data_IF_399000110340
#
_entry.id   IF_399000110340
#
_cell.length_a   1.000
_cell.length_b   1.000
_cell.length_c   1.000
_cell.angle_alpha   90.00
_cell.angle_beta   90.00
_cell.angle_gamma   90.00
#
_symmetry.space_group_name_H-M   'P 1'
#
loop_
_entity.id
_entity.type
_entity.pdbx_description
1 polymer ?
#
# COMPACT_ATOMS: atom_id res chain seq x y z
N UNK A 1 12.93 -13.64 -15.58
CA UNK A 1 13.07 -12.46 -16.67
C UNK A 1 13.06 -11.31 -15.74
N UNK A 2 13.95 -10.54 -15.59
CA UNK A 2 13.69 -9.54 -15.05
C UNK A 2 13.01 -8.67 -15.80
N UNK A 3 11.84 -7.81 -14.36
CA UNK A 3 10.94 -6.79 -15.32
C UNK A 3 11.34 -5.54 -15.70
N UNK A 4 11.02 -4.75 -16.25
CA UNK A 4 11.23 -3.88 -16.83
C UNK A 4 9.95 -2.60 -16.72
N UNK A 5 10.66 -1.94 -15.39
CA UNK A 5 9.38 -1.00 -14.69
C UNK A 5 9.72 0.71 -14.72
N UNK A 6 8.75 0.93 -14.88
CA UNK A 6 8.67 2.96 -15.04
C UNK A 6 8.06 3.27 -14.06
N UNK A 7 8.11 4.26 -13.25
CA UNK A 7 8.07 5.01 -12.27
C UNK A 7 7.17 6.37 -12.48
N UNK A 8 6.12 6.75 -12.32
CA UNK A 8 5.14 7.75 -12.87
C UNK A 8 4.66 8.34 -11.29
N UNK A 9 5.32 9.34 -10.77
CA UNK A 9 5.28 10.23 -9.39
C UNK A 9 6.51 9.66 -8.52
N UNK A 10 7.51 10.27 -7.88
CA UNK A 10 8.39 9.87 -7.58
C UNK A 10 8.38 10.65 -5.72
N UNK A 11 7.27 10.56 -5.33
CA UNK A 11 6.75 10.82 -4.41
C UNK A 11 7.07 10.04 -3.05
N UNK A 12 6.30 10.44 -2.31
CA UNK A 12 6.65 9.00 -0.89
C UNK A 12 6.65 7.60 -1.36
N UNK A 13 5.32 7.44 -2.01
CA UNK A 13 5.27 6.12 -2.56
C UNK A 13 6.46 5.28 -3.40
N UNK A 14 6.80 6.27 -4.54
CA UNK A 14 7.28 5.85 -5.59
C UNK A 14 9.00 5.72 -5.17
N UNK A 15 9.49 6.83 -3.93
CA UNK A 15 10.49 6.44 -3.28
C UNK A 15 10.92 5.17 -2.82
N UNK A 16 9.73 5.15 -1.71
CA UNK A 16 9.71 3.42 -1.05
C UNK A 16 9.78 2.27 -2.23
N UNK A 17 8.74 2.47 -2.58
CA UNK A 17 8.91 1.51 -3.86
C UNK A 17 10.21 1.58 -4.79
N UNK A 18 10.99 2.36 -5.08
CA UNK A 18 12.57 2.47 -5.69
C UNK A 18 13.34 1.77 -4.52
N UNK A 19 13.23 2.31 -3.02
CA UNK A 19 14.22 1.67 -2.33
C UNK A 19 13.84 -0.14 -1.84
N UNK A 20 12.71 -0.73 -1.96
CA UNK A 20 12.11 -1.65 -1.60
C UNK A 20 12.70 -2.47 -2.81
N UNK A 21 13.05 -2.05 -3.90
CA UNK A 21 13.50 -2.68 -5.09
C UNK A 21 14.49 -2.56 -4.99
N UNK A 22 15.52 -2.02 -4.68
CA UNK A 22 17.05 -1.56 -3.90
C UNK A 22 17.51 -2.37 -3.59
N UNK A 23 17.01 -2.91 -1.99
CA UNK A 23 17.37 -3.63 -0.83
C UNK A 23 16.70 -4.86 -1.26
N UNK A 24 15.87 -5.41 -2.30
CA UNK A 24 15.29 -6.88 -1.75
C UNK A 24 15.38 -7.19 -3.38
N UNK A 25 14.67 -6.82 -4.44
CA UNK A 25 14.21 -6.93 -5.62
C UNK A 25 15.65 -6.33 -6.76
N UNK A 26 16.36 -5.99 -6.50
CA UNK A 26 17.64 -5.08 -7.52
C UNK A 26 17.63 -6.34 -8.88
N UNK A 27 17.53 -7.08 -8.73
CA UNK A 27 17.77 -8.50 -9.36
C UNK A 27 16.85 -8.84 -10.39
N UNK A 28 15.38 -8.51 -9.80
CA UNK A 28 13.97 -9.16 -10.66
C UNK A 28 13.17 -7.94 -11.31
N UNK A 29 13.81 -6.41 -10.65
CA UNK A 29 13.35 -5.45 -11.17
C UNK A 29 13.95 -4.48 -12.02
N UNK A 30 13.75 -3.99 -13.19
CA UNK A 30 15.21 -2.96 -13.03
C UNK A 30 14.01 -1.80 -13.78
N UNK A 31 14.45 -0.86 -12.90
CA UNK A 31 13.89 0.50 -12.73
C UNK A 31 14.65 0.87 -14.37
N UNK A 32 14.22 1.48 -15.25
CA UNK A 32 14.24 2.34 -16.68
C UNK A 32 13.96 3.66 -16.64
N UNK A 33 12.85 4.08 -16.36
CA UNK A 33 13.06 5.24 -16.26
C UNK A 33 11.99 5.51 -14.60
N UNK A 34 11.95 7.01 -14.56
CA UNK A 34 10.93 7.95 -13.58
C UNK A 34 10.93 9.48 -14.22
N UNK A 35 9.53 9.10 -13.48
CA UNK A 35 8.69 10.84 -14.01
C UNK A 35 8.37 11.17 -12.90
N UNK A 36 9.13 12.47 -12.95
CA UNK A 36 8.55 13.44 -11.92
C UNK A 36 8.31 15.22 -11.90
N UNK A 37 7.89 15.97 -12.12
CA UNK A 37 8.18 16.99 -12.29
C UNK A 37 9.10 17.94 -11.58
N UNK A 38 9.94 17.46 -10.81
CA UNK A 38 10.79 17.90 -10.05
C UNK A 38 12.31 18.03 -10.75
N UNK A 39 12.94 19.10 -10.32
CA UNK A 39 14.20 18.49 -11.23
C UNK A 39 15.38 17.29 -10.71
N UNK A 40 15.82 16.55 -10.96
CA UNK A 40 16.75 15.40 -10.60
C UNK A 40 17.22 15.62 -9.28
N UNK A 41 18.04 16.75 -8.69
CA UNK A 41 19.35 17.03 -7.63
C UNK A 41 17.87 16.65 -6.16
N UNK A 42 16.76 17.22 -6.65
CA UNK A 42 16.02 17.56 -5.24
C UNK A 42 15.44 15.81 -5.76
N UNK A 43 14.82 15.37 -6.66
CA UNK A 43 14.68 13.97 -6.34
C UNK A 43 15.87 13.05 -5.89
N UNK A 44 16.94 13.62 -5.99
CA UNK A 44 18.29 12.63 -5.82
C UNK A 44 18.39 12.95 -3.77
N UNK A 45 17.99 14.31 -3.46
CA UNK A 45 17.88 14.51 -2.13
C UNK A 45 16.96 13.47 -1.33
N UNK A 46 15.59 14.17 -2.14
CA UNK A 46 14.93 13.25 -1.24
C UNK A 46 14.54 11.55 -1.27
N UNK A 47 15.35 11.27 -2.56
CA UNK A 47 15.86 9.46 -1.95
C UNK A 47 16.88 9.61 -1.00
N UNK A 48 18.02 10.05 -0.92
CA UNK A 48 18.68 9.51 -0.33
C UNK A 48 18.73 10.38 1.28
N UNK A 49 17.88 10.92 1.60
CA UNK A 49 17.37 11.42 3.11
C UNK A 49 15.96 11.06 3.16
N UNK A 50 15.56 10.10 4.06
CA UNK A 50 14.23 9.76 4.74
C UNK A 50 14.12 10.15 6.07
N UNK A 51 13.28 10.68 6.74
CA UNK A 51 13.28 10.66 8.27
C UNK A 51 12.56 10.22 8.77
N UNK A 52 11.95 8.91 8.31
CA UNK A 52 11.69 7.54 8.91
C UNK A 52 12.47 6.56 8.78
N UNK A 53 12.85 6.47 7.44
CA UNK A 53 13.96 5.30 7.01
C UNK A 53 15.39 5.80 6.94
N UNK A 54 15.82 6.96 7.24
CA UNK A 54 16.95 6.84 7.65
C UNK A 54 17.79 7.33 6.00
N UNK A 55 19.06 7.02 5.58
CA UNK A 55 19.68 7.64 4.66
C UNK A 55 19.66 6.07 3.64
N UNK A 56 19.35 6.57 2.42
CA UNK A 56 19.49 5.35 1.19
C UNK A 56 20.78 4.55 1.23
N UNK A 57 20.85 3.91 1.12
CA UNK A 57 22.04 2.72 1.00
C UNK A 57 23.13 2.95 0.17
N UNK A 58 22.60 2.84 -1.15
CA UNK A 58 23.55 3.06 -2.01
C UNK A 58 23.81 4.80 -2.48
N UNK A 59 24.72 4.73 -3.40
CA UNK A 59 25.20 6.14 -3.74
C UNK A 59 24.27 6.82 -4.60
N UNK A 60 23.88 7.49 -4.37
CA UNK A 60 22.57 9.04 -5.36
C UNK A 60 23.47 9.99 -5.47
N UNK A 61 23.61 9.97 -6.77
CA UNK A 61 23.85 10.98 -7.74
C UNK A 61 22.97 11.80 -9.03
N UNK A 62 22.96 12.64 -9.49
CA UNK A 62 22.34 13.65 -10.48
C UNK A 62 22.56 14.07 -11.24
N UNK A 63 22.64 13.70 -12.68
CA UNK A 63 22.72 14.84 -13.63
C UNK A 63 21.69 16.22 -13.99
N UNK A 64 21.51 16.68 -15.32
CA UNK A 64 20.24 17.36 -15.58
C UNK A 64 18.95 16.80 -15.88
N UNK A 65 19.01 15.28 -16.10
CA UNK A 65 18.18 14.73 -16.72
C UNK A 65 18.15 13.23 -16.36
N UNK A 66 18.55 12.99 -15.03
CA UNK A 66 18.88 11.68 -14.69
C UNK A 66 18.80 11.64 -13.31
N UNK A 67 18.56 9.90 -12.64
CA UNK A 67 19.41 9.55 -11.09
C UNK A 67 20.94 8.66 -11.74
N UNK A 68 21.59 8.86 -10.90
CA UNK A 68 22.90 8.16 -10.60
C UNK A 68 22.59 6.57 -9.40
N UNK A 69 22.35 6.16 -9.56
CA UNK A 69 22.42 4.92 -8.08
C UNK A 69 23.50 3.90 -8.63
N UNK A 70 24.19 3.52 -7.44
CA UNK A 70 25.61 3.46 -7.89
C UNK A 70 26.64 3.57 -8.94
N UNK A 71 26.23 2.88 -9.97
CA UNK A 71 26.88 3.13 -11.46
C UNK A 71 25.76 3.23 -12.24
N UNK A 72 24.25 2.79 -12.20
CA UNK A 72 22.74 2.87 -12.56
C UNK A 72 22.57 4.32 -13.06
N UNK A 73 22.51 4.23 -14.48
CA UNK A 73 22.02 5.77 -15.12
C UNK A 73 20.75 5.47 -15.21
N UNK A 74 19.45 6.59 -14.34
CA UNK A 74 18.16 6.20 -14.45
C UNK A 74 17.86 7.65 -15.00
N UNK A 75 16.91 7.81 -16.74
CA UNK A 75 16.25 8.85 -16.84
C UNK A 75 15.25 9.58 -15.89
N UNK A 76 15.26 10.74 -16.28
CA UNK A 76 13.92 11.13 -15.05
C UNK A 76 13.44 12.06 -16.89
N UNK A 77 12.08 12.21 -16.36
CA UNK A 77 10.86 12.72 -17.61
C UNK A 77 10.73 13.62 -16.48
N UNK A 78 9.75 14.56 -17.06
CA UNK A 78 9.04 15.60 -16.29
C UNK A 78 7.69 15.75 -17.16
N UNK A 79 7.37 14.70 -17.92
CA UNK A 79 6.05 14.75 -18.39
C UNK A 79 4.41 14.82 -17.50
N UNK A 80 3.43 16.16 -17.96
CA UNK A 80 2.50 15.98 -17.46
C UNK A 80 1.54 14.92 -17.80
N UNK A 81 1.38 14.34 -18.93
CA UNK A 81 0.80 13.16 -19.15
C UNK A 81 1.30 12.19 -19.63
N UNK A 82 0.66 10.97 -19.18
CA UNK A 82 1.19 10.27 -19.07
C UNK A 82 1.65 8.99 -20.43
N UNK A 83 0.08 9.98 -21.55
CA UNK A 83 0.46 9.07 -23.12
C UNK A 83 1.78 9.75 -23.28
N UNK A 84 2.63 10.73 -22.99
CA UNK A 84 3.86 11.24 -23.93
C UNK A 84 4.82 10.64 -23.46
N UNK A 85 4.72 9.55 -22.10
CA UNK A 85 6.23 8.66 -21.75
C UNK A 85 6.60 8.42 -22.69
N UNK A 86 8.03 7.63 -22.55
CA UNK A 86 8.43 6.85 -23.31
C UNK A 86 8.31 5.71 -22.97
N UNK A 87 7.50 4.64 -22.84
CA UNK A 87 6.89 3.52 -22.31
C UNK A 87 7.39 2.66 -23.67
N UNK A 88 7.11 2.58 -24.83
CA UNK A 88 6.97 1.73 -26.19
C UNK A 88 8.83 1.82 -26.19
N UNK A 89 9.56 2.85 -26.43
CA UNK A 89 10.66 3.43 -26.69
C UNK A 89 11.80 2.02 -25.55
N UNK A 90 11.02 2.35 -24.33
CA UNK A 90 11.40 1.77 -23.64
C UNK A 90 11.67 0.17 -22.57
N UNK A 91 10.36 -0.34 -23.46
CA UNK A 91 10.10 -1.57 -23.74
C UNK A 91 9.94 -1.72 -22.22
N UNK A 92 8.47 -0.69 -21.60
CA UNK A 92 8.13 -1.00 -20.35
C UNK A 92 7.25 -2.12 -19.93
N UNK A 93 7.35 -2.86 -18.89
CA UNK A 93 6.49 -4.21 -19.14
C UNK A 93 5.59 -3.76 -17.93
N UNK A 94 6.02 -2.75 -16.66
CA UNK A 94 4.49 -2.74 -15.73
C UNK A 94 5.42 -1.10 -15.17
N UNK A 95 4.38 0.22 -16.14
CA UNK A 95 4.67 1.53 -15.41
C UNK A 95 3.88 1.67 -13.86
N UNK A 96 4.59 2.11 -13.14
CA UNK A 96 4.15 2.05 -11.43
C UNK A 96 3.48 3.59 -11.26
N UNK A 97 2.17 3.38 -11.26
CA UNK A 97 1.41 5.29 -11.41
C UNK A 97 1.38 5.21 -9.32
N UNK A 98 2.09 6.09 -9.40
CA UNK A 98 2.21 6.88 -7.70
C UNK A 98 2.36 8.15 -7.42
N UNK A 99 1.77 8.72 -8.75
CA UNK A 99 1.24 10.24 -8.58
C UNK A 99 0.23 11.05 -7.68
N UNK A 100 -0.75 9.56 -7.63
CA UNK A 100 -2.16 9.75 -6.84
C UNK A 100 -2.87 10.73 -7.89
N UNK A 101 -3.03 11.25 -8.90
CA UNK A 101 -3.56 11.64 -9.73
C UNK A 101 -4.36 10.98 -10.81
N UNK A 102 -3.58 10.25 -11.57
CA UNK A 102 -4.05 9.07 -12.56
C UNK A 102 -4.96 7.45 -11.60
N UNK A 103 -5.54 8.09 -10.93
CA UNK A 103 -6.50 6.75 -10.02
C UNK A 103 -7.87 6.28 -10.15
N UNK A 104 -8.02 6.42 -11.70
CA UNK A 104 -8.77 5.96 -12.63
C UNK A 104 -8.45 5.31 -13.99
N UNK A 105 -9.49 4.66 -14.43
CA UNK A 105 -9.21 4.37 -16.06
C UNK A 105 -8.81 4.73 -16.86
N UNK A 106 -9.29 5.95 -16.92
CA UNK A 106 -9.22 7.45 -17.95
C UNK A 106 -7.15 7.36 -17.93
N UNK A 107 -7.22 7.87 -16.80
CA UNK A 107 -5.79 8.52 -16.49
C UNK A 107 -4.82 7.41 -16.52
N UNK A 108 -4.88 6.04 -16.28
CA UNK A 108 -4.41 4.92 -16.54
C UNK A 108 -4.24 4.32 -17.84
N UNK A 109 -5.05 4.57 -18.06
CA UNK A 109 -4.74 4.08 -19.80
C UNK A 109 -4.00 5.03 -20.38
N UNK A 110 -3.55 6.18 -20.01
CA UNK A 110 -2.50 7.09 -20.94
C UNK A 110 -1.51 6.15 -21.20
N UNK A 111 -0.72 5.70 -19.88
CA UNK A 111 0.19 4.56 -20.09
C UNK A 111 0.34 3.49 -20.96
N UNK A 112 -1.08 2.50 -20.87
CA UNK A 112 -1.01 1.64 -22.17
C UNK A 112 -0.92 2.62 -23.39
N UNK A 113 -1.66 3.66 -23.90
CA UNK A 113 -1.39 4.48 -24.76
C UNK A 113 0.32 4.76 -25.00
N UNK A 114 1.00 5.30 -24.02
CA UNK A 114 2.49 5.42 -24.15
C UNK A 114 3.18 4.27 -24.20
N UNK A 115 2.66 2.81 -24.32
CA UNK A 115 3.36 1.72 -24.72
C UNK A 115 3.67 0.83 -23.56
N UNK A 116 3.08 0.82 -22.41
CA UNK A 116 3.94 0.11 -20.90
C UNK A 116 2.15 -0.99 -21.59
N UNK A 117 2.89 -2.18 -20.88
CA UNK A 117 2.34 -3.39 -21.18
C UNK A 117 1.26 -3.57 -20.21
N UNK A 118 1.58 -3.07 -18.46
CA UNK A 118 0.44 -3.32 -17.98
C UNK A 118 0.77 -1.54 -16.99
N UNK A 119 -0.18 -1.38 -15.90
CA UNK A 119 0.08 -0.28 -15.11
C UNK A 119 -0.59 -1.15 -13.78
N UNK A 120 0.27 -0.06 -12.91
CA UNK A 120 0.12 -0.85 -11.41
C UNK A 120 0.30 0.08 -10.51
N UNK A 121 -1.46 0.38 -9.94
CA UNK A 121 -1.82 1.81 -9.08
C UNK A 121 -1.29 1.59 -7.98
N UNK A 122 -0.72 2.50 -7.53
CA UNK A 122 -0.33 2.37 -6.54
C UNK A 122 -1.61 2.88 -4.95
N UNK A 123 -2.67 3.37 -5.23
CA UNK A 123 -3.40 3.77 -4.66
C UNK A 123 -5.33 2.29 -4.99
N UNK A 124 -6.58 2.80 -4.12
CA UNK A 124 -7.79 2.48 -4.54
C UNK A 124 -8.19 3.43 -6.17
N UNK A 125 -8.33 2.73 -6.75
CA UNK A 125 -8.46 3.06 -8.40
C UNK A 125 -10.14 2.89 -8.48
N UNK A 126 -10.71 4.23 -9.25
CA UNK A 126 -12.15 3.91 -9.89
C UNK A 126 -11.99 3.05 -11.36
N UNK A 127 -12.61 2.22 -11.70
CA UNK A 127 -13.02 1.35 -12.49
C UNK A 127 -11.55 0.69 -13.19
N UNK A 128 -10.48 -0.07 -12.38
CA UNK A 128 -9.18 -0.63 -12.59
C UNK A 128 -10.20 -2.40 -12.99
N UNK A 129 -9.47 -3.10 -14.13
CA UNK A 129 -9.32 -4.03 -14.45
C UNK A 129 -9.88 -4.73 -13.12
N UNK A 130 -8.65 -5.40 -12.25
CA UNK A 130 -8.69 -5.67 -10.97
C UNK A 130 -8.14 -4.84 -10.01
N UNK A 131 -9.04 -5.01 -8.30
CA UNK A 131 -7.97 -4.87 -7.28
C UNK A 131 -7.45 -5.73 -6.80
N UNK A 132 -6.20 -6.04 -6.59
CA UNK A 132 -5.59 -6.98 -5.82
C UNK A 132 -4.71 -6.61 -4.88
N UNK A 133 -5.41 -7.87 -3.92
CA UNK A 133 -4.21 -7.97 -2.69
C UNK A 133 -3.41 -9.17 -2.39
N UNK A 134 -2.27 -9.01 -2.92
CA UNK A 134 -1.92 -10.49 -2.77
C UNK A 134 -1.61 -11.47 -1.68
N UNK A 135 -1.60 -12.59 -1.79
CA UNK A 135 -1.88 -13.55 -1.03
C UNK A 135 -3.50 -13.64 -1.09
N UNK A 136 -4.27 -12.86 -1.48
CA UNK A 136 -6.13 -12.78 -0.59
C UNK A 136 -6.83 -13.55 -2.41
N UNK A 137 -6.68 -12.61 -3.15
CA UNK A 137 -7.24 -12.79 -5.02
C UNK A 137 -6.49 -12.76 -5.78
N UNK A 138 -5.06 -12.56 -5.86
CA UNK A 138 -3.92 -12.77 -6.81
C UNK A 138 -3.63 -13.40 -7.57
N UNK A 139 -4.61 -15.07 -7.11
CA UNK A 139 -5.26 -16.02 -8.36
C UNK A 139 -6.15 -15.65 -9.75
N UNK A 140 -6.79 -14.81 -9.17
CA UNK A 140 -8.18 -13.78 -10.05
C UNK A 140 -7.30 -13.57 -11.13
N UNK A 141 -5.96 -12.63 -10.98
CA UNK A 141 -5.13 -12.03 -11.99
C UNK A 141 -4.65 -12.82 -13.20
N UNK A 142 -4.91 -12.32 -14.42
CA UNK A 142 -5.03 -12.76 -15.61
C UNK A 142 -4.13 -12.26 -16.36
N UNK A 143 -3.76 -12.71 -18.34
CA UNK A 143 -3.11 -12.07 -18.32
C UNK A 143 -3.91 -10.57 -19.17
N UNK A 144 -5.08 -10.83 -19.55
CA UNK A 144 -6.06 -10.36 -19.87
C UNK A 144 -6.17 -8.40 -19.08
N UNK A 145 -6.20 -8.69 -17.82
CA UNK A 145 -5.51 -7.42 -16.55
C UNK A 145 -5.00 -6.60 -17.08
N UNK A 146 -4.84 -5.20 -17.37
CA UNK A 146 -3.71 -4.05 -17.95
C UNK A 146 -3.53 -3.34 -16.56
N UNK A 147 -5.16 -2.84 -15.80
CA UNK A 147 -5.20 -1.67 -15.15
C UNK A 147 -5.30 -2.45 -13.85
N UNK A 148 -4.08 -1.91 -13.19
CA UNK A 148 -4.52 -3.10 -11.68
C UNK A 148 -4.18 -2.24 -10.28
N UNK A 149 -5.21 -2.72 -9.87
CA UNK A 149 -5.25 -1.49 -7.91
C UNK A 149 -4.29 -2.34 -7.26
N UNK A 150 -3.17 -1.91 -6.66
CA UNK A 150 -2.66 -2.47 -5.57
C UNK A 150 -3.55 -2.46 -4.39
N UNK A 151 -4.64 -1.76 -4.21
CA UNK A 151 -5.73 -1.79 -3.34
C UNK A 151 -5.03 -0.28 -2.41
N UNK A 152 -5.28 0.14 -1.58
CA UNK A 152 -4.81 0.89 0.34
C UNK A 152 -4.03 -0.07 0.67
N UNK A 153 -2.87 0.64 1.76
CA UNK A 153 -2.04 -0.19 2.46
C UNK A 153 -3.10 -0.36 3.79
N UNK A 154 -3.70 0.30 3.74
CA UNK A 154 -5.16 -0.66 5.39
C UNK A 154 -5.52 -1.54 4.48
N UNK A 155 -6.27 -1.56 3.30
CA UNK A 155 -6.89 -2.84 2.37
C UNK A 155 -5.63 -4.15 2.67
N UNK A 156 -4.73 -3.81 2.43
CA UNK A 156 -3.69 -4.78 2.26
C UNK A 156 -2.95 -4.90 4.03
N UNK A 157 -3.23 -4.48 4.96
CA UNK A 157 -3.24 -5.23 6.06
C UNK A 157 -4.32 -6.00 6.76
N UNK A 158 -5.56 -5.53 6.07
CA UNK A 158 -6.77 -6.08 6.77
C UNK A 158 -7.70 -7.39 5.87
N UNK A 159 -7.27 -7.08 4.42
CA UNK A 159 -7.71 -8.29 3.51
C UNK A 159 -7.00 -9.68 4.25
N UNK A 160 -5.71 -9.93 4.94
CA UNK A 160 -5.10 -10.82 5.11
C UNK A 160 -6.43 -11.37 6.43
N UNK A 161 -5.81 -10.42 7.52
CA UNK A 161 -6.91 -11.04 8.62
C UNK A 161 -8.99 -11.39 8.43
N UNK A 162 -8.98 -10.64 7.65
CA UNK A 162 -10.19 -10.78 7.02
C UNK A 162 -10.35 -12.36 6.38
N UNK A 163 -9.35 -12.71 5.43
CA UNK A 163 -9.32 -14.21 5.07
C UNK A 163 -9.08 -15.41 6.03
N UNK A 164 -8.19 -15.33 6.75
CA UNK A 164 -8.59 -16.24 8.06
C UNK A 164 -9.23 -16.11 8.89
N UNK A 165 -10.31 -15.07 9.46
CA UNK A 165 -11.65 -15.01 9.62
C UNK A 165 -12.57 -15.67 9.19
N UNK A 166 -12.96 -15.35 7.88
CA UNK A 166 -13.78 -15.91 6.65
C UNK A 166 -13.78 -17.08 6.93
N UNK A 167 -12.86 -17.56 6.35
CA UNK A 167 -12.09 -18.97 6.43
C UNK A 167 -12.61 -20.09 7.63
N UNK A 168 -12.35 -19.54 8.67
CA UNK A 168 -12.59 -20.07 9.99
C UNK A 168 -14.05 -19.74 10.52
N UNK A 169 -14.01 -18.61 10.67
CA UNK A 169 -15.70 -18.33 11.59
C UNK A 169 -16.76 -17.87 11.01
N UNK A 170 -16.29 -17.50 9.96
CA UNK A 170 -17.50 -16.41 9.11
C UNK A 170 -17.72 -15.85 9.17
N UNK A 171 -17.40 -14.26 8.96
CA UNK A 171 -17.80 -13.22 8.80
C UNK A 171 -19.10 -12.66 8.79
N UNK A 172 -20.25 -12.24 9.59
CA UNK A 172 -21.67 -11.99 9.13
C UNK A 172 -21.41 -10.37 8.85
N UNK A 173 -20.97 -9.25 9.53
CA UNK A 173 -20.79 -8.46 9.40
C UNK A 173 -19.66 -7.46 10.32
N UNK A 174 -19.09 -6.66 10.05
CA UNK A 174 -18.26 -6.01 10.87
C UNK A 174 -17.66 -4.48 10.84
N UNK A 175 -17.00 -4.16 11.63
CA UNK A 175 -16.59 -2.47 11.96
C UNK A 175 -15.13 -2.12 11.94
N UNK A 176 -14.56 -1.58 11.21
CA UNK A 176 -13.21 -1.38 11.54
C UNK A 176 -12.56 0.52 11.57
N UNK A 177 -12.03 0.27 12.62
CA UNK A 177 -10.90 1.52 12.87
C UNK A 177 -9.59 1.09 12.78
N UNK A 178 -9.51 2.02 11.41
CA UNK A 178 -7.52 2.21 11.77
C UNK A 178 -7.38 3.39 12.45
N UNK A 179 -6.43 2.90 12.84
CA UNK A 179 -5.39 4.22 13.83
C UNK A 179 -4.58 4.28 13.10
N UNK A 180 -4.42 5.11 12.17
CA UNK A 180 -3.22 5.51 11.10
C UNK A 180 -2.26 6.52 11.63
N UNK A 181 -1.17 6.49 10.61
CA UNK A 181 -0.03 7.64 10.62
C UNK A 181 -0.43 8.33 9.68
N UNK A 182 -0.04 9.84 9.76
CA UNK A 182 -0.61 10.66 8.97
C UNK A 182 0.15 10.78 7.51
N UNK A 183 -0.77 11.68 6.45
CA UNK A 183 -0.09 11.18 5.15
C UNK A 183 0.03 12.54 4.67
N UNK A 184 0.92 13.23 3.54
CA UNK A 184 1.10 13.79 2.74
C UNK A 184 -0.25 14.93 2.59
N UNK A 185 -1.33 14.46 1.99
CA UNK A 185 -2.34 14.91 2.30
C UNK A 185 -3.12 15.71 3.24
N UNK A 186 -2.13 15.57 4.68
CA UNK A 186 -2.62 16.02 5.90
C UNK A 186 -1.61 17.60 5.96
N UNK A 187 -2.60 18.43 6.41
CA UNK A 187 -1.52 19.69 7.04
C UNK A 187 -0.48 19.97 7.95
N UNK A 188 1.12 20.37 7.52
CA UNK A 188 1.85 20.98 8.68
C UNK A 188 1.48 21.71 10.22
N UNK A 189 0.74 22.79 9.48
CA UNK A 189 -0.03 23.87 10.28
C UNK A 189 -1.66 24.14 10.19
N UNK A 190 -2.11 24.60 10.64
CA UNK A 190 -3.41 25.03 10.26
C UNK A 190 -3.51 25.55 9.30
N UNK A 191 -4.30 25.50 8.01
CA UNK A 191 -4.76 25.91 6.98
C UNK A 191 -6.17 25.88 6.75
N UNK A 192 -6.91 26.79 5.74
CA UNK A 192 -8.31 26.73 5.73
C UNK A 192 -8.22 25.63 3.99
N UNK A 193 -8.84 24.77 4.57
CA UNK A 193 -9.59 23.92 3.09
C UNK A 193 -10.65 23.77 2.93
N UNK A 194 -11.32 24.44 1.52
CA UNK A 194 -12.66 24.30 1.06
C UNK A 194 -13.18 22.44 0.90
N UNK A 195 -14.47 22.77 0.81
CA UNK A 195 -15.24 21.69 0.87
C UNK A 195 -16.06 21.11 1.50
N UNK A 196 -16.14 19.40 1.94
CA UNK A 196 -16.98 18.63 2.64
C UNK A 196 -15.72 18.72 3.82
N UNK A 197 -16.97 18.53 5.18
CA UNK A 197 -16.42 19.06 6.22
C UNK A 197 -15.10 17.59 6.55
N UNK A 198 -14.85 16.27 5.98
CA UNK A 198 -13.65 15.69 5.99
C UNK A 198 -12.53 16.40 5.75
N UNK A 199 -12.19 17.31 4.60
CA UNK A 199 -11.48 17.76 3.58
C UNK A 199 -10.81 19.32 4.70
N UNK A 200 -12.22 19.52 5.39
CA UNK A 200 -11.77 20.88 5.91
C UNK A 200 -11.31 20.15 7.51
N UNK A 201 -11.30 19.07 7.86
CA UNK A 201 -10.67 18.72 9.19
C UNK A 201 -8.82 18.10 8.66
N UNK A 202 -8.45 18.31 7.51
CA UNK A 202 -7.58 17.49 6.97
C UNK A 202 -6.63 18.88 6.60
N UNK A 203 -7.29 19.86 6.91
CA UNK A 203 -6.20 21.57 7.35
C UNK A 203 -5.97 21.54 8.44
N UNK A 204 -6.00 20.48 9.76
CA UNK A 204 -5.52 21.02 10.71
C UNK A 204 -4.02 20.27 11.14
N UNK A 205 -3.31 20.98 11.44
CA UNK A 205 -1.77 20.33 12.18
C UNK A 205 -2.07 19.14 12.30
N UNK A 206 -1.43 18.04 11.40
CA UNK A 206 -1.39 16.27 11.76
C UNK A 206 -0.72 16.30 13.09
N UNK A 207 0.66 17.01 13.05
CA UNK A 207 1.41 16.05 14.73
C UNK A 207 0.86 17.07 15.96
N UNK A 208 -0.56 17.81 15.37
CA UNK A 208 -1.08 18.18 16.74
C UNK A 208 -2.39 17.55 17.50
N UNK A 209 -2.87 16.61 16.40
CA UNK A 209 -4.46 16.38 16.41
C UNK A 209 -4.35 14.69 16.21
N UNK A 210 -5.27 14.50 16.45
CA UNK A 210 -6.26 13.46 16.28
C UNK A 210 -7.17 13.38 15.36
N UNK A 211 -7.31 13.08 14.23
CA UNK A 211 -8.61 13.88 13.19
C UNK A 211 -9.28 12.39 12.35
N UNK A 212 -10.30 12.08 12.66
CA UNK A 212 -11.37 11.35 12.25
C UNK A 212 -11.56 11.46 10.67
N UNK A 213 -11.16 11.05 9.64
CA UNK A 213 -11.12 10.57 8.42
C UNK A 213 -12.22 9.52 7.96
N UNK A 214 -12.92 9.50 6.64
CA UNK A 214 -13.30 8.53 5.89
C UNK A 214 -12.02 7.14 5.64
N UNK A 215 -12.40 6.14 5.38
CA UNK A 215 -11.81 5.32 4.54
C UNK A 215 -12.27 4.41 3.77
N UNK A 216 -12.28 4.14 2.92
CA UNK A 216 -12.79 2.73 1.66
C UNK A 216 -12.27 1.33 2.18
N UNK A 217 -11.14 1.73 2.68
CA UNK A 217 -10.61 0.07 3.00
C UNK A 217 -10.86 -0.58 3.41
N UNK A 218 -12.23 -0.61 4.34
CA UNK A 218 -12.90 -1.64 4.36
C UNK A 218 -14.24 -1.98 3.04
N UNK A 219 -14.43 -1.13 2.45
CA UNK A 219 -15.16 -1.36 1.89
C UNK A 219 -14.64 -2.12 0.51
N UNK A 220 -13.39 -1.71 0.50
CA UNK A 220 -12.60 -2.84 -0.53
C UNK A 220 -12.37 -3.73 -0.43
N UNK A 221 -12.79 -4.48 0.49
CA UNK A 221 -12.78 -5.88 0.92
C UNK A 221 -13.90 -6.66 0.19
N UNK A 222 -15.10 -6.12 -0.54
CA UNK A 222 -16.03 -6.75 -1.32
C UNK A 222 -15.50 -6.67 -2.73
N UNK A 223 -14.11 -6.02 -2.95
CA UNK A 223 -13.91 -6.06 -4.24
C UNK A 223 -12.99 -7.56 -4.38
N UNK A 224 -12.06 -7.68 -3.08
CA UNK A 224 -11.10 -9.29 -2.84
C UNK A 224 -12.07 -10.18 -2.56
N UNK A 225 -13.22 -10.20 -1.05
CA UNK A 225 -13.72 -11.37 -1.28
C UNK A 225 -15.42 -10.59 -1.39
N UNK A 226 -15.94 -10.83 -2.66
CA UNK A 226 -17.11 -10.56 -3.14
C UNK A 226 -18.63 -10.81 -1.80
N UNK A 227 -18.12 -12.10 -1.43
CA UNK A 227 -19.39 -12.49 -0.08
C UNK A 227 -19.52 -11.20 0.85
N UNK A 228 -18.67 -10.92 0.89
CA UNK A 228 -18.51 -9.63 1.95
C UNK A 228 -18.80 -8.04 1.41
N UNK A 229 -19.38 -8.36 0.41
CA UNK A 229 -20.19 -6.84 -0.25
C UNK A 229 -20.83 -6.21 1.19
N UNK A 230 -20.48 -4.88 0.98
CA UNK A 230 -21.80 -4.21 1.77
C UNK A 230 -21.49 -4.73 3.64
N UNK A 231 -20.81 -5.82 3.81
CA UNK A 231 -20.52 -6.61 5.20
C UNK A 231 -19.69 -5.84 5.99
N UNK A 232 -18.95 -4.95 5.59
CA UNK A 232 -17.74 -4.39 6.39
C UNK A 232 -17.38 -2.96 5.80
N UNK A 233 -17.79 -1.89 7.10
CA UNK A 233 -17.18 -1.07 6.97
C UNK A 233 -16.57 0.05 8.09
N UNK A 234 -16.23 1.39 7.91
CA UNK A 234 -15.13 1.72 8.81
C UNK A 234 -14.46 3.05 8.81
N UNK A 235 -13.99 3.76 9.50
CA UNK A 235 -13.57 4.95 9.50
C UNK A 235 -11.85 5.08 9.68
N UNK A 236 -10.83 5.87 9.56
CA UNK A 236 -9.82 6.00 9.82
C UNK A 236 -9.59 7.23 11.05
N UNK A 237 -8.77 6.65 12.42
CA UNK A 237 -8.79 8.23 12.89
C UNK A 237 -7.17 8.31 12.81
N UNK A 238 -6.59 9.61 12.28
CA UNK A 238 -5.22 10.26 11.85
C UNK A 238 -4.62 10.69 13.38
N UNK A 239 -3.36 9.80 13.45
CA UNK A 239 -2.46 10.19 14.46
C UNK A 239 -1.13 10.99 14.63
N UNK A 240 -0.58 11.27 15.22
CA UNK A 240 0.23 12.62 15.53
C UNK A 240 1.69 11.65 15.45
N UNK A 241 1.23 10.16 14.17
CA UNK A 241 3.01 9.49 14.15
C UNK A 241 2.97 9.27 12.86
N UNK A 242 4.31 9.50 12.68
CA UNK A 242 5.02 9.70 11.00
C UNK A 242 4.49 8.22 10.46
N UNK A 243 4.61 6.96 11.13
CA UNK A 243 4.65 6.13 10.45
C UNK A 243 4.18 4.53 11.49
N UNK A 244 4.02 3.73 11.21
CA UNK A 244 3.75 2.91 11.84
C UNK A 244 1.83 2.85 11.98
N UNK A 245 1.01 1.68 11.48
CA UNK A 245 -0.64 2.30 11.40
C UNK A 245 -1.28 1.13 12.43
N UNK A 246 -2.41 0.66 12.88
CA UNK A 246 -3.05 -0.32 13.18
C UNK A 246 -4.41 -0.39 12.28
N UNK A 247 -4.73 -1.40 12.52
CA UNK A 247 -6.35 -1.92 12.26
C UNK A 247 -6.92 -2.88 13.06
N UNK A 248 -8.06 -1.88 14.18
CA UNK A 248 -8.23 -2.29 15.13
C UNK A 248 -10.04 -3.35 14.09
N UNK A 249 -10.38 -4.58 13.91
CA UNK A 249 -11.48 -4.76 13.12
C UNK A 249 -12.01 -5.52 14.47
N UNK A 250 -14.01 -5.36 14.37
CA UNK A 250 -14.66 -6.00 15.36
C UNK A 250 -15.86 -6.76 14.55
N UNK A 251 -15.54 -8.06 14.53
CA UNK A 251 -16.66 -8.54 13.44
C UNK A 251 -17.67 -9.63 14.18
N UNK A 252 -19.18 -9.68 13.82
CA UNK A 252 -19.59 -10.69 14.74
C UNK A 252 -19.57 -11.81 13.11
N UNK A 253 -19.47 -13.34 14.14
CA UNK A 253 -19.14 -14.19 13.28
C UNK A 253 -20.45 -15.23 13.00
N UNK A 254 -20.37 -16.45 12.78
CA UNK A 254 -21.17 -17.36 12.17
C UNK A 254 -21.31 -18.73 13.37
N UNK A 255 -19.46 -18.72 13.37
CA UNK A 255 -19.14 -19.73 13.80
C UNK A 255 -18.31 -19.37 14.82
N UNK A 256 -18.40 -19.00 15.99
CA UNK A 256 -17.68 -17.79 17.10
C UNK A 256 -16.95 -19.19 17.79
N UNK A 257 -15.13 -18.79 17.69
CA UNK A 257 -14.17 -20.00 18.50
C UNK A 257 -13.83 -19.47 19.50
N UNK A 258 -12.57 -19.71 20.31
CA UNK A 258 -12.08 -19.17 21.12
C UNK A 258 -11.45 -18.03 20.90
N UNK A 259 -10.65 -17.14 21.58
CA UNK A 259 -9.25 -16.18 21.08
C UNK A 259 -8.09 -16.87 21.26
N UNK A 260 -7.91 -18.10 21.65
CA UNK A 260 -6.81 -18.90 21.66
C UNK A 260 -7.03 -19.47 20.32
N UNK A 261 -7.92 -20.33 19.70
CA UNK A 261 -7.94 -20.82 18.02
C UNK A 261 -7.64 -19.97 17.19
N UNK A 262 -8.63 -18.59 17.63
CA UNK A 262 -8.65 -17.70 16.39
C UNK A 262 -6.93 -17.30 16.05
N UNK A 263 -6.19 -16.84 17.47
CA UNK A 263 -4.61 -16.79 17.33
C UNK A 263 -4.25 -18.26 16.75
N UNK A 264 -4.58 -18.84 17.03
CA UNK A 264 -3.89 -20.58 16.20
C UNK A 264 -3.98 -20.57 14.80
N UNK A 265 -5.22 -20.01 14.65
CA UNK A 265 -5.32 -20.18 12.55
C UNK A 265 -4.76 -19.19 11.93
N UNK A 266 -4.48 -18.15 13.39
CA UNK A 266 -3.89 -16.68 12.65
C UNK A 266 -2.19 -17.21 12.11
N UNK A 267 -2.01 -17.69 13.32
CA UNK A 267 -0.05 -18.56 13.22
C UNK A 267 0.19 -19.47 12.08
N UNK A 268 -1.19 -20.21 11.81
CA UNK A 268 -1.06 -21.35 11.06
C UNK A 268 -0.95 -20.94 9.74
N UNK A 269 -1.77 -19.46 9.52
CA UNK A 269 -2.25 -18.67 7.84
C UNK A 269 -0.56 -18.03 8.32
N UNK A 270 -0.13 -17.70 9.02
CA UNK A 270 1.19 -16.60 8.60
C UNK A 270 2.39 -17.42 8.67
N UNK A 271 2.73 -19.04 8.97
CA UNK A 271 3.63 -19.79 8.45
C UNK A 271 3.51 -20.34 7.47
N UNK A 272 2.11 -20.22 6.93
CA UNK A 272 1.56 -21.12 5.63
C UNK A 272 1.25 -20.27 4.77
N UNK A 273 -0.24 -20.54 4.22
CA UNK A 273 -0.57 -19.71 3.04
C UNK A 273 -0.28 -18.35 3.03
N UNK A 274 -0.45 -17.54 4.09
CA UNK A 274 0.38 -16.27 4.20
C UNK A 274 1.35 -16.15 3.99
N UNK A 275 2.31 -16.78 4.51
CA UNK A 275 3.80 -16.34 4.45
C UNK A 275 4.74 -15.51 4.22
N UNK A 276 4.97 -14.36 4.59
CA UNK A 276 5.74 -13.19 4.01
C UNK A 276 4.41 -12.20 3.34
N UNK A 277 3.25 -12.58 3.98
CA UNK A 277 2.12 -11.80 4.11
C UNK A 277 1.56 -10.95 4.67
N UNK A 278 0.90 -11.87 5.69
CA UNK A 278 0.53 -12.48 6.99
C UNK A 278 2.14 -12.56 8.07
N UNK A 279 2.37 -12.09 9.52
CA UNK A 279 3.29 -11.72 10.53
C UNK A 279 2.33 -12.14 11.53
N UNK A 280 2.80 -12.67 12.54
CA UNK A 280 2.35 -12.80 13.77
C UNK A 280 3.42 -12.71 15.11
N UNK A 281 2.53 -12.26 15.85
CA UNK A 281 3.51 -11.47 17.09
C UNK A 281 2.73 -12.19 18.43
N UNK A 282 3.00 -12.66 19.74
CA UNK A 282 2.58 -12.64 20.74
C UNK A 282 3.34 -11.30 21.93
N UNK A 283 4.60 -10.62 21.36
CA UNK A 283 5.47 -9.25 21.72
C UNK A 283 4.11 -8.12 22.34
N UNK A 284 4.36 -7.63 23.10
CA UNK A 284 3.56 -6.24 23.53
C UNK A 284 4.37 -5.10 22.62
N UNK A 285 4.04 -5.24 21.18
CA UNK A 285 4.61 -4.02 20.43
C UNK A 285 4.17 -2.94 20.28
N UNK A 286 4.41 -1.79 19.75
CA UNK A 286 4.10 -0.13 19.26
C UNK A 286 4.37 -0.04 17.70
N UNK A 287 3.48 0.89 17.27
CA UNK A 287 3.84 1.81 16.38
C UNK A 287 5.27 1.86 15.70
N UNK A 288 6.28 2.00 16.32
CA UNK A 288 7.53 2.18 15.96
C UNK A 288 8.11 1.07 16.01
N UNK A 289 7.74 -0.02 16.53
CA UNK A 289 8.60 -1.42 15.97
C UNK A 289 7.58 -1.72 14.62
N UNK A 290 6.67 -1.75 14.13
CA UNK A 290 6.54 -1.86 12.75
C UNK A 290 7.28 -1.41 11.96
N UNK A 291 7.73 0.08 11.86
CA UNK A 291 8.64 0.47 10.87
C UNK A 291 9.41 -0.34 10.38
N UNK A 292 9.83 -0.18 8.81
CA UNK A 292 10.24 -1.31 8.18
C UNK A 292 9.88 -2.68 8.25
N UNK A 293 9.22 -3.36 8.65
CA UNK A 293 8.65 -4.52 8.67
C UNK A 293 7.85 -4.58 7.09
N UNK A 294 8.29 -5.71 6.50
CA UNK A 294 7.55 -5.82 5.16
C UNK A 294 6.42 -6.48 4.89
N UNK A 295 5.65 -7.09 5.83
CA UNK A 295 4.41 -7.64 5.42
C UNK A 295 3.54 -6.42 5.49
N UNK A 296 2.23 -7.16 4.87
CA UNK A 296 1.44 -6.27 4.57
C UNK A 296 0.36 -5.98 5.91
N UNK A 297 0.51 -6.98 6.65
CA UNK A 297 -0.74 -7.16 8.44
C UNK A 297 0.82 -8.02 9.35
N UNK A 298 0.21 -7.59 10.64
CA UNK A 298 1.27 -8.36 11.42
C UNK A 298 0.05 -8.39 12.62
N UNK A 299 -0.44 -9.44 12.82
CA UNK A 299 -1.63 -9.78 13.90
C UNK A 299 -0.83 -9.41 15.37
N UNK A 300 -1.17 -9.03 16.75
CA UNK A 300 -1.46 -8.89 17.45
C UNK A 300 -1.88 -10.07 18.09
N UNK A 301 -1.45 -11.28 19.07
CA UNK A 301 -2.63 -12.16 19.45
C UNK A 301 -3.17 -11.46 20.65
N UNK A 302 -2.04 -10.62 21.74
CA UNK A 302 -2.56 -10.02 22.64
C UNK A 302 -3.84 -9.17 22.95
N UNK A 303 -3.81 -9.12 21.61
CA UNK A 303 -5.68 -8.33 21.91
C UNK A 303 -6.87 -8.62 21.14
N UNK A 304 -6.63 -9.84 20.38
CA UNK A 304 -7.66 -10.70 20.76
C UNK A 304 -8.74 -11.19 21.80
N UNK A 305 -10.07 -10.31 21.70
CA UNK A 305 -11.22 -10.46 22.08
C UNK A 305 -12.40 -11.51 21.76
N UNK A 306 -12.96 -12.41 21.86
CA UNK A 306 -14.06 -13.24 21.64
C UNK A 306 -15.46 -12.31 22.67
N UNK A 307 -16.30 -11.87 22.72
CA UNK A 307 -17.77 -11.77 23.34
C UNK A 307 -19.33 -12.32 22.84
N UNK A 308 -19.22 -13.72 22.97
CA UNK A 308 -20.36 -14.69 22.16
C UNK A 308 -20.44 -14.41 20.99
N UNK A 309 -20.69 -13.81 19.69
CA UNK A 309 -20.11 -13.99 18.16
C UNK A 309 -19.54 -12.93 18.06
N UNK A 310 -19.75 -11.91 18.94
CA UNK A 310 -18.42 -11.03 18.26
C UNK A 310 -16.79 -11.07 18.37
N UNK A 311 -16.17 -10.97 17.28
CA UNK A 311 -14.57 -11.05 17.56
C UNK A 311 -13.84 -9.57 17.26
N UNK A 312 -13.38 -9.29 18.51
CA UNK A 312 -12.27 -8.20 18.34
C UNK A 312 -10.74 -8.47 17.96
N UNK A 313 -9.96 -7.86 17.06
CA UNK A 313 -8.78 -8.26 16.69
C UNK A 313 -8.04 -7.47 16.20
N UNK A 314 -6.66 -7.37 16.36
CA UNK A 314 -5.77 -6.03 16.31
C UNK A 314 -4.58 -6.58 15.13
N UNK A 315 -4.20 -5.42 13.71
CA UNK A 315 -3.13 -6.11 13.24
C UNK A 315 -2.15 -4.74 12.79
N UNK A 316 -1.45 -5.13 13.10
CA UNK A 316 -0.27 -3.81 12.47
C UNK A 316 0.26 -3.54 10.97
N UNK A 317 0.99 -2.75 10.73
CA UNK A 317 1.09 -2.63 9.34
C UNK A 317 2.31 -1.12 8.93
N UNK A 318 3.38 -1.30 8.92
CA UNK A 318 3.96 -0.20 7.87
C UNK A 318 2.91 0.26 6.69
N UNK A 319 2.50 1.65 6.75
CA UNK A 319 1.43 1.77 5.74
C UNK A 319 2.37 2.27 4.59
N UNK A 320 3.38 2.11 4.50
CA UNK A 320 4.52 2.97 3.65
C UNK A 320 5.60 1.96 2.88
N UNK A 321 6.30 0.69 4.17
CA UNK A 321 7.07 0.26 3.56
C UNK A 321 6.71 -1.43 3.19
N UNK A 322 5.77 -1.83 3.88
CA UNK A 322 5.14 -3.09 3.83
C UNK A 322 4.05 -2.81 2.40
N UNK A 323 3.36 -1.96 2.53
CA UNK A 323 2.80 -1.94 0.67
C UNK A 323 3.73 -1.61 -0.70
N UNK A 324 4.85 -0.90 -0.15
CA UNK A 324 5.73 -1.19 -1.31
C UNK A 324 6.48 -2.08 -1.55
N UNK A 325 6.76 -3.20 -0.67
CA UNK A 325 6.93 -4.32 -0.89
C UNK A 325 6.04 -5.12 -1.81
N UNK A 326 4.40 -5.11 -0.93
CA UNK A 326 3.85 -5.51 -1.87
C UNK A 326 3.92 -5.62 -3.41
N UNK A 327 3.87 -3.84 -3.23
CA UNK A 327 3.92 -4.01 -5.22
C UNK A 327 5.38 -3.88 -6.05
N UNK A 328 6.30 -4.54 -5.35
CA UNK A 328 7.75 -5.02 -5.92
C UNK A 328 6.82 -6.50 -6.39
N UNK A 329 6.62 -7.03 -5.35
CA UNK A 329 6.01 -8.70 -5.21
C UNK A 329 5.18 -8.95 -6.31
N UNK A 330 3.73 -8.28 -6.73
CA UNK A 330 3.05 -8.30 -7.03
C UNK A 330 3.37 -7.95 -8.61
N UNK A 331 4.60 -7.31 -8.96
CA UNK A 331 5.28 -7.47 -9.93
C UNK A 331 5.93 -8.38 -10.56
N UNK A 332 6.56 -9.20 -10.01
CA UNK A 332 7.80 -10.30 -9.31
C UNK A 332 6.53 -11.32 -10.34
N UNK A 333 5.61 -12.00 -9.13
CA UNK A 333 4.91 -12.91 -8.85
C UNK A 333 3.84 -12.94 -10.03
N UNK A 334 3.48 -11.65 -10.27
CA UNK A 334 2.17 -12.13 -11.15
C UNK A 334 2.15 -11.10 -12.59
N UNK A 335 2.57 -10.07 -12.72
CA UNK A 335 2.71 -8.96 -13.58
C UNK A 335 3.98 -9.43 -14.88
#
# INVERSE_FOLDING_TARGET
MTKRVAINGFGRIGRLFFRAVYDNFWNDIDVVSINDLFEPKYLAYALKYDSVFGRFKGKVESTENSLIIDSKNIPITAERDPAALPHASNNIDVAVESTGRFVNREGASKHLTAGAKRVLISAPATDPDITVVLGCNDDKLTSDHKIISNASCTTNCLAPVVKVLQESVKIKYGIMTTIHSYTNDQSTADIARAGTPEKMIRGRAAAANMIPTSTGAAKAIGLVFPELQGKLDGIAMRVPTPDGSVVDLKAVVENPISAAEINAKMREAANGSLKGILDYTDDPIVSSDIVGNPHSSVFSSLWTKVINDEVSVLSWYDNEWGFSNRMAELIIKKL
#
